data_IF_409312317532
#
_entry.id   IF_409312317532
#
_cell.length_a   1.000
_cell.length_b   1.000
_cell.length_c   1.000
_cell.angle_alpha   90.00
_cell.angle_beta   90.00
_cell.angle_gamma   90.00
#
_symmetry.space_group_name_H-M   'P 1'
#
loop_
_entity.id
_entity.type
_entity.pdbx_description
1 polymer ?
#
# COMPACT_ATOMS: atom_id res chain seq x y z
N UNK A 1 22.55 7.80 7.14
CA UNK A 1 21.43 7.52 7.62
C UNK A 1 21.45 5.89 6.77
N UNK A 2 20.92 4.93 8.06
CA UNK A 2 20.90 3.65 7.96
C UNK A 2 19.75 3.24 8.27
N UNK A 3 19.69 2.11 6.91
CA UNK A 3 18.34 2.06 6.26
C UNK A 3 18.38 0.06 7.30
N UNK A 4 18.94 -0.12 8.15
CA UNK A 4 18.98 -1.15 8.89
C UNK A 4 17.47 -0.83 9.31
N UNK A 5 16.86 -1.98 9.09
CA UNK A 5 14.95 -2.04 9.62
C UNK A 5 15.25 -3.05 10.44
N UNK A 6 14.68 -2.18 12.05
CA UNK A 6 14.27 -2.81 13.21
C UNK A 6 13.10 -3.79 12.88
N UNK A 7 13.14 -4.87 12.58
CA UNK A 7 12.39 -6.43 12.71
C UNK A 7 11.63 -6.60 13.96
N UNK A 8 12.49 -6.39 14.68
CA UNK A 8 12.12 -6.83 15.97
C UNK A 8 11.00 -5.95 16.87
N UNK A 9 10.41 -4.93 16.16
CA UNK A 9 9.83 -3.91 16.54
C UNK A 9 8.54 -3.03 15.29
N UNK A 10 7.43 -3.30 16.03
CA UNK A 10 6.20 -2.96 14.79
C UNK A 10 6.00 -1.67 14.99
N UNK A 11 5.70 -0.60 14.42
CA UNK A 11 4.95 0.45 14.43
C UNK A 11 3.52 0.47 14.31
N UNK A 12 3.01 -0.72 12.80
CA UNK A 12 1.99 -0.49 13.20
C UNK A 12 1.38 -1.71 12.06
N UNK A 13 -0.25 -2.10 12.58
CA UNK A 13 -0.35 -3.17 11.49
C UNK A 13 -2.01 -3.15 11.08
N UNK A 14 -2.40 -2.48 9.83
CA UNK A 14 -3.72 -3.13 9.98
C UNK A 14 -3.97 -3.84 8.18
N UNK A 15 -5.00 -4.30 8.34
CA UNK A 15 -5.78 -5.43 7.07
C UNK A 15 -7.31 -4.84 7.42
N UNK A 16 -7.97 -5.01 5.93
CA UNK A 16 -9.07 -4.25 5.78
C UNK A 16 -9.48 -5.26 4.70
N UNK A 17 -10.55 -5.63 4.67
CA UNK A 17 -11.54 -6.99 3.47
C UNK A 17 -12.51 -5.48 2.95
N UNK A 18 -12.66 -6.02 1.66
CA UNK A 18 -13.94 -5.38 0.78
C UNK A 18 -14.11 -6.87 -0.29
N UNK A 19 -15.61 -7.05 -0.57
CA UNK A 19 -15.95 -7.39 -1.89
C UNK A 19 -16.11 -7.09 -3.28
N UNK A 20 -15.56 -7.91 -3.83
CA UNK A 20 -15.42 -7.93 -5.64
C UNK A 20 -16.28 -8.52 -6.06
N UNK A 21 -17.19 -8.09 -6.98
CA UNK A 21 -18.35 -8.43 -7.76
C UNK A 21 -18.39 -8.74 -8.81
N UNK A 22 -17.10 -10.13 -8.93
CA UNK A 22 -16.10 -10.48 -10.21
C UNK A 22 -16.12 -12.00 -9.98
N UNK A 23 -15.86 -12.86 -10.81
CA UNK A 23 -15.23 -14.49 -10.16
C UNK A 23 -13.50 -14.05 -10.22
N UNK A 24 -13.23 -15.25 -9.70
CA UNK A 24 -12.38 -14.82 -9.07
C UNK A 24 -11.28 -14.57 -10.57
N UNK A 25 -11.01 -15.42 -11.38
CA UNK A 25 -10.98 -15.76 -12.79
C UNK A 25 -10.63 -14.79 -13.59
N UNK A 26 -11.50 -13.07 -13.19
CA UNK A 26 -11.44 -12.13 -14.24
C UNK A 26 -10.31 -11.41 -13.00
N UNK A 27 -10.12 -11.53 -12.16
CA UNK A 27 -9.52 -10.40 -10.87
C UNK A 27 -7.38 -10.98 -11.30
N UNK A 28 -7.20 -9.91 -11.62
CA UNK A 28 -5.44 -9.63 -11.43
C UNK A 28 -5.03 -8.49 -10.90
N UNK A 29 -4.97 -8.70 -9.66
CA UNK A 29 -4.29 -7.72 -8.95
C UNK A 29 -3.09 -7.18 -9.08
N UNK A 30 -1.88 -8.12 -9.80
CA UNK A 30 -0.72 -7.52 -10.58
C UNK A 30 -1.13 -6.68 -11.77
N UNK A 31 -1.80 -6.79 -12.50
CA UNK A 31 -2.09 -5.84 -13.38
C UNK A 31 -2.73 -5.33 -12.92
N UNK A 32 -4.02 -4.74 -12.33
CA UNK A 32 -4.08 -3.72 -11.99
C UNK A 32 -3.18 -2.75 -11.00
N UNK A 33 -2.33 -2.85 -10.21
CA UNK A 33 -1.55 -2.10 -9.35
C UNK A 33 -0.37 -1.63 -10.28
N UNK A 34 0.09 -2.38 -11.40
CA UNK A 34 1.02 -2.00 -12.00
C UNK A 34 0.63 -1.13 -13.63
N UNK A 35 -0.55 -1.04 -13.62
CA UNK A 35 -0.92 -0.16 -14.70
C UNK A 35 -2.40 0.96 -14.17
N UNK A 36 -2.60 0.91 -12.71
CA UNK A 36 -3.38 2.18 -11.97
C UNK A 36 -2.82 3.73 -12.74
N UNK A 37 -3.73 3.76 -13.52
CA UNK A 37 -3.50 5.56 -13.95
C UNK A 37 -3.69 6.72 -12.31
N UNK A 38 -2.70 7.25 -12.32
CA UNK A 38 -2.30 8.22 -11.70
C UNK A 38 -4.22 8.97 -11.34
N UNK A 39 -4.92 9.36 -12.18
CA UNK A 39 -6.25 9.98 -11.40
C UNK A 39 -7.07 8.80 -11.24
N UNK A 40 -7.16 7.66 -11.12
CA UNK A 40 -7.50 6.53 -10.53
C UNK A 40 -6.71 6.12 -9.42
N UNK A 41 -5.80 6.38 -9.23
CA UNK A 41 -5.34 6.56 -8.18
C UNK A 41 -5.48 7.18 -6.87
N UNK A 42 -5.64 8.31 -7.30
CA UNK A 42 -5.93 10.00 -6.26
C UNK A 42 -7.33 9.58 -6.04
N UNK A 43 -8.24 9.48 -7.20
CA UNK A 43 -10.01 8.84 -6.37
C UNK A 43 -9.64 8.03 -5.69
N UNK A 44 -8.67 7.30 -5.42
CA UNK A 44 -8.98 5.93 -4.42
C UNK A 44 -9.16 6.13 -2.68
N UNK A 45 -8.22 7.03 -2.73
CA UNK A 45 -8.19 8.07 -1.20
C UNK A 45 -7.99 9.47 -1.10
N UNK A 46 -8.68 10.34 -1.88
CA UNK A 46 -8.78 11.75 -2.03
C UNK A 46 -9.00 12.18 -0.67
N UNK A 47 -8.35 13.28 -0.15
CA UNK A 47 -7.23 14.11 -0.55
C UNK A 47 -5.88 13.52 -0.29
N UNK A 48 -5.44 12.38 0.23
CA UNK A 48 -4.48 11.37 0.86
C UNK A 48 -3.77 11.15 -0.21
N UNK A 49 -4.28 10.51 -1.56
CA UNK A 49 -3.00 10.04 -2.56
C UNK A 49 -3.30 11.28 -3.60
N UNK A 50 -2.04 11.06 -3.79
CA UNK A 50 -1.16 12.63 -4.66
C UNK A 50 -0.56 11.76 -6.23
N UNK A 51 -0.23 11.09 -6.29
CA UNK A 51 0.93 10.28 -6.86
C UNK A 51 1.07 9.11 -7.40
N UNK A 52 0.94 8.69 -7.92
CA UNK A 52 1.32 7.08 -8.85
C UNK A 52 2.00 6.68 -9.74
N UNK A 53 2.64 6.39 -10.00
CA UNK A 53 3.73 5.65 -11.05
C UNK A 53 4.24 4.19 -10.92
N UNK A 54 4.62 3.85 -11.94
CA UNK A 54 5.06 2.55 -11.82
C UNK A 54 6.90 2.29 -13.13
N UNK A 55 7.25 1.51 -12.67
CA UNK A 55 8.62 1.36 -13.25
C UNK A 55 9.37 0.31 -13.02
N UNK A 56 10.55 0.02 -13.48
CA UNK A 56 11.48 -1.46 -12.42
C UNK A 56 12.54 -0.85 -11.89
N UNK A 57 13.22 -1.91 -11.18
CA UNK A 57 14.49 -1.59 -10.65
C UNK A 57 15.31 -2.38 -11.76
N UNK A 58 17.20 -2.22 -11.60
CA UNK A 58 17.73 -2.47 -12.34
C UNK A 58 17.96 -3.81 -12.59
N UNK A 59 17.64 -4.11 -11.89
CA UNK A 59 17.34 -6.08 -11.65
C UNK A 59 16.45 -6.67 -12.34
N UNK A 60 15.11 -5.47 -13.08
CA UNK A 60 13.93 -5.92 -13.34
C UNK A 60 12.96 -6.19 -12.73
N UNK A 61 12.92 -5.92 -11.47
CA UNK A 61 11.61 -6.45 -10.71
C UNK A 61 10.70 -5.02 -10.54
N UNK A 62 9.60 -5.67 -10.69
CA UNK A 62 8.28 -4.42 -10.84
C UNK A 62 8.37 -3.28 -9.78
N UNK A 63 8.05 -2.18 -10.38
CA UNK A 63 8.39 -0.98 -9.07
C UNK A 63 7.10 -0.28 -9.20
N UNK A 64 5.83 -0.25 -7.82
CA UNK A 64 5.31 1.04 -7.56
C UNK A 64 5.61 2.27 -6.87
N UNK A 65 5.87 3.57 -6.95
CA UNK A 65 6.23 4.70 -6.70
C UNK A 65 4.69 5.50 -6.18
N UNK A 66 4.36 5.38 -4.97
CA UNK A 66 3.68 6.03 -4.33
C UNK A 66 3.62 7.46 -3.38
N UNK A 67 2.89 8.28 -3.75
CA UNK A 67 3.29 9.52 -2.80
C UNK A 67 1.54 9.56 -2.06
N UNK A 68 1.47 9.68 -0.78
CA UNK A 68 0.54 10.28 -0.27
C UNK A 68 0.67 11.20 1.05
N UNK A 69 -0.70 11.21 1.81
CA UNK A 69 -0.42 12.30 2.72
C UNK A 69 -1.26 10.68 3.73
N UNK A 70 -0.30 10.44 5.04
CA UNK A 70 -1.06 9.54 6.06
C UNK A 70 -1.23 10.60 6.87
N UNK A 71 -2.09 11.28 7.37
CA UNK A 71 -1.99 11.88 8.65
C UNK A 71 -1.41 13.49 8.46
N UNK A 72 -0.44 13.51 8.70
CA UNK A 72 0.48 14.98 9.01
C UNK A 72 2.05 14.37 8.06
N UNK A 73 1.86 13.07 7.77
CA UNK A 73 3.17 12.35 6.96
C UNK A 73 2.80 12.58 5.56
N UNK A 74 3.78 13.66 4.93
CA UNK A 74 3.96 13.25 3.22
C UNK A 74 4.96 11.66 3.15
N UNK A 75 4.46 10.87 2.85
CA UNK A 75 5.47 9.49 2.58
C UNK A 75 5.54 9.08 1.04
N UNK A 76 6.73 9.05 0.61
CA UNK A 76 7.04 8.60 -0.76
C UNK A 76 7.57 7.06 -0.51
N UNK A 77 6.77 6.33 -1.58
CA UNK A 77 7.13 5.11 -0.93
C UNK A 77 7.59 4.61 -2.78
N UNK A 78 8.94 3.75 -2.49
CA UNK A 78 9.19 3.04 -3.64
C UNK A 78 8.78 1.71 -3.25
N UNK A 79 7.64 1.14 -3.54
CA UNK A 79 7.61 -0.01 -3.60
C UNK A 79 8.39 -1.35 -4.06
N UNK A 80 9.00 -1.85 -4.42
CA UNK A 80 9.83 -3.00 -5.27
C UNK A 80 9.02 -4.42 -4.96
N UNK A 81 8.57 -4.91 -5.69
CA UNK A 81 7.62 -5.84 -5.82
C UNK A 81 8.51 -7.35 -5.28
N UNK A 82 8.21 -8.26 -4.19
CA UNK A 82 8.39 -9.70 -3.61
C UNK A 82 7.45 -10.47 -4.55
N UNK A 83 6.51 -10.41 -4.54
CA UNK A 83 5.59 -11.13 -5.12
C UNK A 83 4.48 -10.29 -6.17
N UNK A 84 3.88 -11.06 -7.43
CA UNK A 84 3.24 -10.18 -7.89
C UNK A 84 2.67 -11.00 -9.05
N UNK A 85 1.48 -11.98 -8.78
CA UNK A 85 0.50 -12.45 -9.11
C UNK A 85 -0.78 -12.13 -9.32
N UNK A 86 -1.51 -12.78 -10.19
CA UNK A 86 -3.05 -12.44 -10.22
C UNK A 86 -3.78 -12.42 -9.18
N UNK A 87 -3.50 -13.04 -7.86
CA UNK A 87 -4.18 -13.36 -6.75
C UNK A 87 -3.38 -12.87 -5.19
N UNK A 88 -2.38 -12.32 -5.46
CA UNK A 88 -1.10 -12.05 -4.37
C UNK A 88 -0.05 -11.13 -5.17
N UNK A 89 0.20 -9.57 -4.51
CA UNK A 89 0.79 -9.03 -4.68
C UNK A 89 1.70 -8.11 -2.94
N UNK A 90 2.93 -8.34 -3.00
CA UNK A 90 3.55 -8.40 -1.86
C UNK A 90 4.71 -7.20 -1.76
N UNK A 91 4.79 -5.69 -2.12
CA UNK A 91 5.48 -4.96 -1.92
C UNK A 91 6.18 -4.62 -0.70
N UNK A 92 7.35 -4.09 -1.04
CA UNK A 92 8.39 -3.62 0.46
C UNK A 92 9.12 -2.47 -0.34
N UNK A 93 9.17 -1.26 0.54
CA UNK A 93 9.46 -0.23 0.48
C UNK A 93 10.41 0.33 2.00
N UNK A 94 11.26 0.77 1.54
CA UNK A 94 11.96 1.83 3.09
C UNK A 94 11.53 2.91 2.27
N UNK A 95 10.55 3.73 2.73
CA UNK A 95 9.65 4.84 2.55
C UNK A 95 10.55 6.03 3.23
N UNK A 96 10.38 7.46 2.71
CA UNK A 96 10.27 8.44 2.78
C UNK A 96 9.36 8.82 3.51
N UNK A 97 9.49 9.68 4.87
CA UNK A 97 8.86 9.70 5.99
C UNK A 97 8.96 11.53 6.05
N UNK A 98 8.16 12.02 5.45
CA UNK A 98 8.32 13.67 5.38
C UNK A 98 7.22 14.72 6.96
N UNK A 99 7.74 14.58 7.79
CA UNK A 99 7.19 14.91 8.96
C UNK A 99 7.21 16.55 9.23
N UNK A 100 6.37 17.13 9.85
CA UNK A 100 6.83 18.45 10.02
C UNK A 100 8.04 19.12 10.84
N UNK A 101 8.74 18.02 11.66
CA UNK A 101 9.55 17.86 12.41
C UNK A 101 11.11 17.68 11.57
N UNK A 102 10.79 16.98 10.14
CA UNK A 102 11.72 16.96 9.15
C UNK A 102 11.24 15.21 8.80
N UNK A 103 12.43 14.82 7.58
CA UNK A 103 12.52 13.41 7.46
C UNK A 103 13.04 12.02 8.11
N UNK A 104 12.25 11.49 8.05
CA UNK A 104 13.18 9.72 8.19
C UNK A 104 12.44 9.13 7.18
N UNK A 105 13.03 7.62 7.64
CA UNK A 105 12.73 6.57 6.86
C UNK A 105 11.72 5.84 7.67
N UNK A 106 11.37 4.50 7.36
CA UNK A 106 10.52 3.19 7.48
C UNK A 106 10.15 2.12 6.04
N UNK A 107 10.43 1.56 6.66
CA UNK A 107 9.78 0.38 5.70
C UNK A 107 8.00 -0.06 6.31
N UNK A 108 8.04 -0.50 4.73
CA UNK A 108 6.28 -0.66 4.56
C UNK A 108 6.32 -1.85 3.78
N UNK A 109 5.63 -2.82 4.15
CA UNK A 109 5.35 -4.18 3.61
C UNK A 109 3.50 -4.22 3.86
N UNK A 110 3.32 -3.48 2.15
CA UNK A 110 1.88 -3.68 1.73
C UNK A 110 1.60 -5.32 1.03
N UNK A 111 0.47 -5.94 1.84
CA UNK A 111 0.02 -7.59 0.52
C UNK A 111 -1.80 -6.97 0.44
N UNK A 112 -1.52 -6.87 -0.90
CA UNK A 112 -2.55 -6.76 -1.43
C UNK A 112 -3.35 -8.67 -2.12
N UNK A 113 -3.70 -8.99 -1.54
CA UNK A 113 -4.58 -10.47 -1.72
C UNK A 113 -6.67 -10.48 -2.08
N UNK A 114 -6.20 -11.59 -2.85
CA UNK A 114 -7.51 -12.04 -3.21
C UNK A 114 -7.81 -13.77 -3.13
N UNK A 115 -9.39 -13.55 -2.56
CA UNK A 115 -9.73 -15.48 -2.35
C UNK A 115 -11.10 -15.04 -3.03
N UNK A 116 -11.22 -16.46 -3.40
CA UNK A 116 -12.57 -16.68 -4.22
C UNK A 116 -13.61 -16.79 -2.62
N UNK A 117 -14.61 -16.44 -3.11
CA UNK A 117 -16.24 -16.75 -2.18
C UNK A 117 -16.71 -17.69 -2.60
N UNK A 118 -17.63 -17.10 -3.93
CA UNK A 118 -18.42 -17.90 -4.47
C UNK A 118 -18.26 -17.81 -6.17
N UNK A 119 -18.63 -18.29 -6.93
CA UNK A 119 -18.64 -18.37 -8.44
C UNK A 119 -18.62 -16.82 -8.86
N UNK A 120 -18.98 -15.72 -8.62
CA UNK A 120 -19.28 -14.46 -8.40
C UNK A 120 -18.92 -13.25 -8.08
N UNK A 121 -18.20 -14.04 -6.84
CA UNK A 121 -17.65 -12.97 -5.99
C UNK A 121 -16.24 -13.49 -5.49
N UNK A 122 -15.43 -12.71 -5.16
CA UNK A 122 -14.43 -12.95 -4.31
C UNK A 122 -14.01 -11.49 -2.73
N UNK A 123 -13.29 -12.18 -2.37
CA UNK A 123 -12.57 -10.95 -0.97
C UNK A 123 -11.30 -10.21 -1.58
N UNK A 124 -11.25 -9.30 -1.70
CA UNK A 124 -9.60 -8.61 -1.62
C UNK A 124 -9.66 -8.39 -0.12
N UNK A 125 -8.34 -8.42 0.42
CA UNK A 125 -7.82 -7.88 1.33
C UNK A 125 -6.47 -7.06 1.06
N UNK A 126 -6.43 -5.98 1.60
CA UNK A 126 -5.50 -5.12 1.76
C UNK A 126 -4.61 -4.99 2.96
N UNK A 127 -3.77 -5.58 3.31
CA UNK A 127 -2.73 -5.32 4.75
C UNK A 127 -1.36 -4.49 4.19
N UNK A 128 -1.55 -3.40 5.37
CA UNK A 128 -0.53 -2.92 5.76
C UNK A 128 0.48 -3.28 7.12
N UNK A 129 1.41 -3.40 7.18
CA UNK A 129 2.88 -3.44 7.90
C UNK A 129 3.91 -2.21 8.27
N UNK A 130 4.30 -1.56 9.33
CA UNK A 130 5.52 -0.38 9.13
C UNK A 130 6.17 -1.39 10.36
N UNK A 131 7.59 -1.29 9.98
CA UNK A 131 8.22 -1.58 10.86
C UNK A 131 9.37 -0.42 11.27
N UNK A 132 9.73 0.47 12.38
CA UNK A 132 11.04 1.60 12.27
C UNK A 132 12.67 0.67 11.23
N UNK A 133 13.25 1.80 10.53
CA UNK A 133 14.52 2.03 10.49
C UNK A 133 14.91 2.17 11.55
N UNK A 134 16.57 2.07 11.49
CA UNK A 134 17.29 3.12 12.63
C UNK A 134 17.66 4.51 12.91
N UNK A 135 17.52 4.99 11.79
CA UNK A 135 17.24 6.08 11.07
C UNK A 135 15.98 7.11 11.83
N UNK A 136 14.79 5.77 11.48
CA UNK A 136 13.56 6.67 12.54
C UNK A 136 13.45 6.44 14.04
N UNK A 137 14.45 5.43 14.33
CA UNK A 137 14.86 5.32 16.08
C UNK A 137 15.27 6.48 16.46
N UNK A 138 16.64 7.06 15.73
CA UNK A 138 17.38 8.11 15.96
C UNK A 138 16.28 9.24 15.50
N UNK A 139 15.63 9.42 15.01
CA UNK A 139 15.11 10.64 14.43
C UNK A 139 13.91 10.63 15.62
N UNK A 140 13.02 9.96 16.27
CA UNK A 140 12.22 10.04 17.62
C UNK A 140 12.80 10.33 18.57
N UNK A 141 14.06 9.44 18.96
CA UNK A 141 14.63 10.08 19.89
C UNK A 141 15.67 11.28 20.00
N UNK A 142 15.80 11.86 19.16
CA UNK A 142 16.48 13.45 19.15
C UNK A 142 15.31 13.86 19.01
N UNK A 143 13.99 14.51 18.94
CA UNK A 143 12.85 14.86 19.21
C UNK A 143 12.05 14.36 20.37
N UNK A 144 12.83 13.35 21.10
CA UNK A 144 12.05 13.21 22.76
C UNK A 144 10.69 12.32 22.67
N UNK A 145 10.66 12.49 21.41
CA UNK A 145 9.36 11.14 21.52
C UNK A 145 9.35 9.27 21.73
N UNK A 146 8.15 9.21 23.04
CA UNK A 146 8.47 7.94 23.49
C UNK A 146 8.07 6.95 21.51
N UNK A 147 8.78 5.59 21.98
CA UNK A 147 8.92 4.37 20.76
C UNK A 147 6.83 4.21 20.69
N UNK A 148 6.34 4.29 21.52
CA UNK A 148 5.23 3.91 21.58
C UNK A 148 3.81 4.66 21.02
N UNK A 149 4.54 5.66 21.23
CA UNK A 149 3.89 7.25 20.78
C UNK A 149 3.54 7.30 19.63
N UNK A 150 4.78 7.18 19.29
CA UNK A 150 5.05 7.38 17.70
C UNK A 150 4.28 6.01 16.60
N UNK A 151 3.89 5.05 17.68
CA UNK A 151 4.03 3.70 16.94
C UNK A 151 2.45 3.80 17.16
N UNK A 152 1.55 4.27 18.16
CA UNK A 152 0.14 4.97 18.29
C UNK A 152 -0.22 5.63 17.13
N UNK A 153 0.42 6.70 16.96
CA UNK A 153 -0.01 7.53 16.13
C UNK A 153 -0.31 6.61 14.61
N UNK A 154 1.23 6.20 14.52
CA UNK A 154 1.19 6.10 13.24
C UNK A 154 0.03 4.77 12.71
N UNK A 155 -0.03 3.98 13.75
CA UNK A 155 -1.16 3.07 14.03
C UNK A 155 -2.56 3.41 13.54
N UNK A 156 -2.76 4.68 14.50
CA UNK A 156 -4.20 5.41 14.17
C UNK A 156 -4.26 5.57 12.99
N UNK A 157 -3.24 6.32 12.51
CA UNK A 157 -3.14 7.58 10.88
C UNK A 157 -3.14 6.70 10.02
N UNK A 158 -2.35 5.27 10.05
CA UNK A 158 -2.28 4.64 8.83
C UNK A 158 -3.13 3.82 8.84
N UNK A 159 -4.18 2.82 9.61
CA UNK A 159 -5.23 2.67 10.23
C UNK A 159 -6.45 2.82 9.45
N UNK A 160 -6.95 4.06 9.80
CA UNK A 160 -7.85 4.91 9.45
C UNK A 160 -7.67 5.26 7.51
N UNK A 161 -6.41 5.37 7.01
CA UNK A 161 -6.06 5.68 5.82
C UNK A 161 -6.49 4.39 4.76
N UNK A 162 -5.78 3.12 5.33
CA UNK A 162 -5.71 2.09 4.55
C UNK A 162 -7.11 1.25 4.76
N UNK A 163 -8.42 1.42 6.11
CA UNK A 163 -9.73 1.69 6.50
C UNK A 163 -10.74 2.24 5.24
N UNK A 164 -10.23 3.58 4.15
CA UNK A 164 -10.84 4.44 3.51
C UNK A 164 -10.45 3.60 2.10
N UNK A 165 -9.22 3.75 1.74
CA UNK A 165 -8.71 3.13 0.61
C UNK A 165 -9.42 1.79 -0.08
N UNK A 166 -9.41 0.49 0.95
CA UNK A 166 -9.75 -0.39 0.92
C UNK A 166 -10.81 -0.71 -0.16
N UNK A 167 -11.91 -0.35 0.37
CA UNK A 167 -13.24 -0.01 -0.46
C UNK A 167 -13.27 0.50 -1.82
N UNK A 168 -12.68 1.20 -2.36
CA UNK A 168 -12.27 2.22 -3.23
C UNK A 168 -11.21 1.59 -4.02
N UNK A 169 -10.15 0.73 -3.66
CA UNK A 169 -9.64 -0.27 -4.61
C UNK A 169 -9.89 -1.32 -4.97
N UNK A 170 -10.92 -1.73 -3.94
CA UNK A 170 -11.85 -3.05 -4.25
C UNK A 170 -12.57 -2.95 -5.89
N UNK A 171 -13.24 -1.67 -5.50
CA UNK A 171 -14.33 -1.28 -6.55
C UNK A 171 -13.40 -0.75 -7.93
N UNK A 172 -12.15 -0.03 -8.19
CA UNK A 172 -11.38 -0.01 -8.89
C UNK A 172 -11.06 -1.61 -9.81
N UNK A 173 -10.57 -2.32 -8.63
CA UNK A 173 -10.41 -3.56 -9.71
C UNK A 173 -11.61 -4.42 -10.03
N UNK A 174 -12.91 -4.33 -9.58
CA UNK A 174 -13.95 -4.69 -10.03
C UNK A 174 -14.83 -4.11 -11.44
N UNK A 175 -14.20 -2.88 -11.27
CA UNK A 175 -14.48 -2.01 -12.58
C UNK A 175 -13.38 -2.39 -13.82
N UNK A 176 -12.73 -2.98 -13.21
CA UNK A 176 -11.14 -3.39 -14.56
C UNK A 176 -11.59 -4.98 -14.69
N UNK A 177 -11.92 -5.38 -13.74
CA UNK A 177 -12.29 -7.25 -13.94
C UNK A 177 -13.59 -7.38 -15.14
N UNK A 178 -14.40 -6.61 -14.54
CA UNK A 178 -15.55 -5.67 -15.72
C UNK A 178 -15.52 -5.86 -17.20
N UNK A 179 -14.46 -4.79 -17.45
CA UNK A 179 -14.10 -4.23 -18.57
C UNK A 179 -13.39 -5.41 -19.35
N UNK A 180 -12.71 -6.36 -18.63
CA UNK A 180 -12.00 -7.11 -19.99
C UNK A 180 -12.54 -8.61 -19.44
N UNK A 181 -13.82 -8.84 -19.13
CA UNK A 181 -15.08 -9.50 -19.31
C UNK A 181 -15.82 -9.13 -20.93
N UNK A 182 -16.01 -7.95 -20.92
CA UNK A 182 -16.92 -7.20 -22.20
C UNK A 182 -15.47 -7.67 -23.78
N UNK A 183 -14.33 -7.35 -23.16
CA UNK A 183 -13.52 -7.45 -24.59
C UNK A 183 -13.20 -9.01 -24.87
N UNK A 184 -13.12 -9.58 -24.18
CA UNK A 184 -13.55 -11.09 -24.29
C UNK A 184 -14.21 -12.02 -25.38
N UNK A 185 -15.65 -11.07 -24.80
CA UNK A 185 -16.66 -11.55 -25.10
C UNK A 185 -17.33 -10.95 -27.08
N UNK A 186 -16.66 -9.78 -27.13
CA UNK A 186 -16.56 -9.26 -28.68
C UNK A 186 -15.57 -10.08 -29.44
#
# INVERSE_FOLDING_TARGET
MSDVIITGKQLSSSAYSAVINAPIEKVDIADWLFSLPEAEYQRCCSPDHISAGTTSTDDGKRMSINVEMIGQTLMVQHYVAEIATPSLCKMVSTSDAFTPNGRTRVQIIWTLSVRKIDDTTCEYTNSVVAHPTQDFLDFIAKHGTPFEVAADARQRDGGDHNSRETPLFAASIERRAVARGASRAA
#
